data_IF_900872625141
#
_entry.id   IF_900872625141
#
_cell.length_a   1.000
_cell.length_b   1.000
_cell.length_c   1.000
_cell.angle_alpha   90.00
_cell.angle_beta   90.00
_cell.angle_gamma   90.00
#
_symmetry.space_group_name_H-M   'P 1'
#
loop_
_entity.id
_entity.type
_entity.pdbx_description
1 polymer ?
#
# COMPACT_ATOMS: atom_id res chain seq x y z
N UNK A 1 -0.76 25.40 6.46
CA UNK A 1 -1.66 24.32 6.40
C UNK A 1 -0.34 23.38 6.78
N UNK A 2 -0.66 21.99 7.41
CA UNK A 2 0.29 20.31 7.68
C UNK A 2 0.12 19.94 6.23
N UNK A 3 1.66 19.41 6.02
CA UNK A 3 1.55 18.65 4.44
C UNK A 3 0.33 17.98 4.12
N UNK A 4 -0.09 17.18 5.36
CA UNK A 4 -1.00 16.23 4.87
C UNK A 4 -2.32 16.97 4.75
N UNK A 5 -2.72 17.63 5.07
CA UNK A 5 -4.09 18.35 4.71
C UNK A 5 -3.73 19.28 3.08
N UNK A 6 -2.65 20.00 2.68
CA UNK A 6 -2.36 19.92 1.38
C UNK A 6 -2.15 18.66 0.47
N UNK A 7 -1.61 17.65 0.64
CA UNK A 7 -2.09 16.31 0.46
C UNK A 7 -3.56 16.38 0.35
N UNK A 8 -4.32 16.41 1.46
CA UNK A 8 -5.70 15.64 1.24
C UNK A 8 -6.46 16.32 0.07
N UNK A 9 -6.29 17.80 0.55
CA UNK A 9 -6.45 18.93 -0.96
C UNK A 9 -6.02 18.41 -2.64
N UNK A 10 -5.10 18.13 -2.73
CA UNK A 10 -4.43 18.16 -3.94
C UNK A 10 -4.91 16.67 -4.31
N UNK A 11 -4.76 15.61 -3.32
CA UNK A 11 -5.08 14.55 -3.67
C UNK A 11 -6.24 14.26 -4.24
N UNK A 12 -7.32 15.13 -3.84
CA UNK A 12 -8.50 15.45 -4.16
C UNK A 12 -9.51 16.29 -4.86
N UNK A 13 -8.44 17.13 -5.44
CA UNK A 13 -8.62 17.88 -7.00
C UNK A 13 -9.46 16.48 -7.97
N UNK A 14 -10.25 17.89 -9.16
CA UNK A 14 -10.78 17.07 -9.75
C UNK A 14 -10.03 16.22 -10.87
N UNK A 15 -10.68 14.81 -11.37
CA UNK A 15 -9.72 14.20 -12.29
C UNK A 15 -8.94 14.33 -13.36
N UNK A 16 -9.68 15.59 -14.06
CA UNK A 16 -9.67 16.41 -15.52
C UNK A 16 -8.52 17.09 -14.64
N UNK A 17 -7.98 17.44 -13.49
CA UNK A 17 -7.65 18.31 -13.07
C UNK A 17 -6.24 18.13 -12.38
N UNK A 18 -5.97 17.57 -11.74
CA UNK A 18 -4.81 16.57 -11.48
C UNK A 18 -3.75 15.90 -12.49
N UNK A 19 -4.59 15.16 -13.27
CA UNK A 19 -3.75 14.35 -14.10
C UNK A 19 -3.46 15.55 -15.53
N UNK A 20 -4.05 16.54 -15.48
CA UNK A 20 -3.73 17.35 -17.38
C UNK A 20 -2.77 18.45 -16.50
N UNK A 21 -2.31 18.55 -14.70
CA UNK A 21 -1.63 19.53 -14.21
C UNK A 21 -0.24 18.67 -14.06
N UNK A 22 -0.18 17.06 -14.07
CA UNK A 22 0.85 16.35 -13.90
C UNK A 22 1.26 16.10 -12.60
N UNK A 23 0.14 16.50 -11.67
CA UNK A 23 0.39 17.24 -10.06
C UNK A 23 1.32 15.24 -9.31
N UNK A 24 1.69 14.59 -9.83
CA UNK A 24 2.21 13.15 -9.26
C UNK A 24 3.82 13.44 -8.67
N UNK A 25 4.46 14.37 -9.48
CA UNK A 25 5.66 14.92 -8.75
C UNK A 25 5.48 15.73 -7.65
N UNK A 26 4.33 16.56 -7.00
CA UNK A 26 4.05 17.45 -5.96
C UNK A 26 3.46 16.00 -5.16
N UNK A 27 2.46 15.55 -5.34
CA UNK A 27 1.51 14.29 -4.43
C UNK A 27 3.02 13.44 -3.82
N UNK A 28 4.09 13.28 -4.70
CA UNK A 28 5.46 12.34 -4.14
C UNK A 28 6.07 13.40 -3.16
N UNK A 29 6.34 14.34 -3.76
CA UNK A 29 7.01 15.51 -2.41
C UNK A 29 6.19 15.89 -1.14
N UNK A 30 4.87 15.88 -1.13
CA UNK A 30 4.07 16.53 -0.03
C UNK A 30 4.40 14.91 0.72
N UNK A 31 4.13 13.40 0.55
CA UNK A 31 4.49 12.53 0.82
C UNK A 31 5.19 12.26 1.51
N UNK A 32 6.60 12.63 0.59
CA UNK A 32 7.89 12.27 1.68
C UNK A 32 8.36 13.02 2.76
N UNK A 33 7.07 14.32 2.95
CA UNK A 33 7.61 15.07 3.84
C UNK A 33 6.54 14.98 5.48
N UNK A 34 5.82 13.36 4.67
CA UNK A 34 4.97 12.79 6.30
C UNK A 34 5.77 12.42 6.97
N UNK A 35 4.97 12.55 8.29
CA UNK A 35 5.97 11.48 9.72
C UNK A 35 4.88 10.85 10.33
N UNK A 36 5.64 9.69 11.19
CA UNK A 36 4.92 8.71 11.74
C UNK A 36 3.53 9.93 12.64
N UNK A 37 3.56 10.22 13.30
CA UNK A 37 2.74 11.19 14.08
C UNK A 37 1.15 11.84 12.75
N UNK A 38 1.76 11.70 11.98
CA UNK A 38 0.73 12.10 10.71
C UNK A 38 -0.22 10.78 10.45
N UNK A 39 0.10 9.69 10.33
CA UNK A 39 -0.19 8.55 9.98
C UNK A 39 -1.58 7.92 10.65
N UNK A 40 -2.16 8.58 12.01
CA UNK A 40 -3.09 8.57 12.63
C UNK A 40 -4.36 9.26 11.91
N UNK A 41 -3.41 10.73 11.53
CA UNK A 41 -4.60 11.53 10.76
C UNK A 41 -5.14 11.28 9.21
N UNK A 42 -3.70 10.39 8.31
CA UNK A 42 -3.97 9.79 7.14
C UNK A 42 -4.50 8.46 7.35
N UNK A 43 -4.67 8.01 8.24
CA UNK A 43 -5.86 6.66 8.75
C UNK A 43 -6.91 7.04 8.91
N UNK A 44 -7.56 8.06 9.22
CA UNK A 44 -8.71 8.11 9.81
C UNK A 44 -9.27 9.19 8.22
N UNK A 45 -8.52 9.46 7.30
CA UNK A 45 -9.43 10.22 6.55
C UNK A 45 -9.33 9.17 5.06
N UNK A 46 -8.71 8.24 5.19
CA UNK A 46 -8.30 6.84 4.09
C UNK A 46 -9.68 6.56 3.55
N UNK A 47 -10.95 5.73 4.89
CA UNK A 47 -12.06 5.45 4.59
C UNK A 47 -13.14 6.56 4.17
N UNK A 48 -12.89 7.89 4.42
CA UNK A 48 -13.55 8.77 4.28
C UNK A 48 -13.42 9.03 2.54
N UNK A 49 -11.91 9.13 1.90
CA UNK A 49 -11.78 9.36 0.42
C UNK A 49 -12.20 8.13 -0.18
N UNK A 50 -12.46 8.77 -1.78
CA UNK A 50 -13.00 7.82 -2.91
C UNK A 50 -11.94 7.17 -3.35
N UNK A 51 -12.21 5.78 -3.76
CA UNK A 51 -11.08 5.35 -4.51
C UNK A 51 -9.58 6.19 -5.39
N UNK A 52 -10.07 6.86 -5.95
CA UNK A 52 -9.41 7.70 -6.95
C UNK A 52 -8.53 8.56 -6.17
N UNK A 53 -8.59 8.97 -5.08
CA UNK A 53 -7.47 9.53 -4.15
C UNK A 53 -6.34 8.51 -3.51
N UNK A 54 -7.13 7.14 -3.05
CA UNK A 54 -6.10 6.28 -2.73
C UNK A 54 -5.44 5.72 -3.40
N UNK A 55 -5.47 5.75 -4.84
CA UNK A 55 -5.05 5.16 -5.56
C UNK A 55 -3.49 5.99 -6.16
N UNK A 56 -4.42 7.71 -6.46
CA UNK A 56 -3.27 8.59 -6.49
C UNK A 56 -1.99 8.62 -5.69
N UNK A 57 -2.40 8.79 -4.20
CA UNK A 57 -1.85 8.41 -2.87
C UNK A 57 -0.70 7.65 -3.21
N UNK A 58 -1.15 5.98 -3.50
CA UNK A 58 -0.41 4.77 -3.54
C UNK A 58 0.76 4.87 -4.33
N UNK A 59 0.05 5.55 -5.96
CA UNK A 59 1.07 5.40 -7.10
C UNK A 59 1.82 6.63 -6.98
N UNK A 60 1.57 7.99 -6.38
CA UNK A 60 2.82 9.11 -5.60
C UNK A 60 3.91 8.80 -4.84
N UNK A 61 3.64 7.68 -4.12
CA UNK A 61 4.32 6.92 -2.57
C UNK A 61 5.89 6.45 -2.85
N UNK A 62 6.40 7.01 -3.51
CA UNK A 62 7.78 6.47 -3.95
C UNK A 62 9.03 6.90 -3.25
N UNK A 63 9.03 8.36 -2.40
CA UNK A 63 10.05 8.80 -1.62
C UNK A 63 8.90 9.01 0.01
N UNK A 64 8.08 7.87 0.15
CA UNK A 64 7.83 7.67 1.58
C UNK A 64 8.25 7.24 2.75
N UNK A 65 8.65 7.60 3.41
CA UNK A 65 9.37 7.04 4.66
C UNK A 65 9.10 6.22 4.65
N UNK A 66 10.10 5.38 5.32
CA UNK A 66 9.95 3.53 5.37
C UNK A 66 9.12 3.42 7.12
N UNK A 67 9.51 4.31 7.53
CA UNK A 67 8.78 4.02 9.31
C UNK A 67 6.96 4.35 8.92
N UNK A 68 6.73 5.85 8.44
CA UNK A 68 5.73 5.89 8.12
C UNK A 68 4.65 5.17 7.21
N UNK A 69 5.68 4.12 6.07
CA UNK A 69 5.23 3.68 5.24
C UNK A 69 4.79 1.93 6.41
N UNK A 70 5.58 1.74 6.76
CA UNK A 70 5.04 0.43 8.12
C UNK A 70 3.86 0.42 9.12
N UNK A 71 4.00 1.74 9.36
CA UNK A 71 2.93 2.34 10.32
C UNK A 71 1.54 2.92 9.35
N UNK A 72 1.74 2.82 8.27
CA UNK A 72 0.24 3.50 7.17
C UNK A 72 -0.06 1.87 7.19
N UNK A 73 1.16 0.81 6.75
CA UNK A 73 0.63 -0.56 6.46
C UNK A 73 -0.23 -1.50 7.63
N UNK A 74 0.66 -1.04 9.04
CA UNK A 74 0.05 -1.80 10.21
C UNK A 74 -1.27 -0.99 10.14
N UNK A 75 -1.59 0.08 10.10
CA UNK A 75 -2.93 0.91 10.52
C UNK A 75 -4.19 0.28 9.42
N UNK A 76 -3.70 0.22 8.11
CA UNK A 76 -4.13 0.08 6.82
C UNK A 76 -5.04 -1.53 7.16
N UNK A 77 -4.37 -2.48 7.77
CA UNK A 77 -4.50 -3.58 7.88
C UNK A 77 -5.80 -4.16 9.03
N UNK A 78 -6.21 -2.96 9.60
CA UNK A 78 -6.89 -3.21 10.64
C UNK A 78 -8.20 -2.37 10.53
N UNK A 79 -8.48 -1.26 8.99
CA UNK A 79 -9.41 -1.36 8.72
C UNK A 79 -10.30 -2.24 7.90
N UNK A 80 -11.71 -2.94 8.56
CA UNK A 80 -12.32 -3.97 7.88
C UNK A 80 -12.93 -4.09 6.69
N UNK A 81 -12.75 -2.32 5.91
CA UNK A 81 -13.44 -2.54 4.97
C UNK A 81 -12.19 -2.50 3.74
N UNK A 82 -12.45 -3.23 2.72
CA UNK A 82 -11.84 -3.23 1.30
C UNK A 82 -10.33 -2.05 0.99
N UNK A 83 -9.09 -2.50 1.92
CA UNK A 83 -7.91 -1.35 2.18
C UNK A 83 -7.53 -1.55 0.46
N UNK A 84 -8.11 -0.78 -0.40
CA UNK A 84 -7.52 -0.52 -1.65
C UNK A 84 -5.95 -0.21 -1.50
N UNK A 85 -5.15 -0.21 -2.12
CA UNK A 85 -3.53 0.31 -1.91
C UNK A 85 -2.95 -0.52 -1.17
N UNK A 86 -2.98 -1.57 -0.47
CA UNK A 86 -2.12 -2.08 0.62
C UNK A 86 -1.15 -2.93 -0.34
N UNK A 87 -1.55 -3.64 -1.42
CA UNK A 87 -0.64 -4.56 -2.31
C UNK A 87 0.75 -3.28 -3.11
N UNK A 88 0.26 -2.35 -3.37
CA UNK A 88 0.79 -1.33 -4.05
C UNK A 88 1.90 -0.63 -3.39
N UNK A 89 1.27 -0.04 -1.78
CA UNK A 89 2.29 -0.13 -1.20
C UNK A 89 3.36 -0.92 -0.36
N UNK A 90 2.85 -1.89 0.05
CA UNK A 90 3.57 -3.15 -0.19
C UNK A 90 5.06 -3.55 -0.90
N UNK A 91 4.55 -2.64 -2.67
CA UNK A 91 5.62 -2.81 -3.21
C UNK A 91 6.98 -1.53 -3.06
N UNK A 92 6.28 -0.75 -1.82
CA UNK A 92 7.58 0.21 -1.86
C UNK A 92 8.04 -0.17 -0.26
N UNK A 93 8.03 -1.07 0.11
CA UNK A 93 8.70 -1.65 1.68
C UNK A 93 10.07 -2.05 1.11
N UNK A 94 11.19 -1.90 1.66
CA UNK A 94 12.37 -2.34 1.01
C UNK A 94 12.28 -3.68 1.11
N UNK A 95 13.27 -4.66 0.24
CA UNK A 95 13.51 -6.17 -0.30
C UNK A 95 14.01 -6.94 0.94
N UNK A 96 13.13 -6.57 1.61
CA UNK A 96 13.87 -7.25 3.19
C UNK A 96 12.75 -7.90 4.09
N UNK A 97 12.33 -8.72 3.84
CA UNK A 97 11.18 -9.38 4.66
C UNK A 97 12.13 -9.56 6.07
N UNK A 98 11.91 -9.27 7.31
CA UNK A 98 11.86 -9.34 8.40
C UNK A 98 10.55 -10.57 9.35
N UNK A 99 10.99 -11.07 10.50
CA UNK A 99 10.38 -11.64 10.98
C UNK A 99 8.93 -10.33 12.37
N UNK A 100 8.88 -9.77 11.50
CA UNK A 100 8.05 -8.27 12.05
C UNK A 100 6.16 -8.91 12.62
N UNK A 101 6.17 -8.04 13.13
CA UNK A 101 4.55 -8.12 13.25
C UNK A 101 3.92 -7.97 12.02
N UNK A 102 4.27 -6.99 11.57
CA UNK A 102 4.08 -6.43 10.59
C UNK A 102 4.15 -7.30 9.10
N UNK A 103 5.53 -7.75 9.10
CA UNK A 103 5.34 -8.98 7.69
C UNK A 103 4.45 -10.23 8.16
N UNK A 104 3.98 -10.58 9.62
CA UNK A 104 3.32 -11.54 9.51
C UNK A 104 1.83 -11.06 9.40
N UNK A 105 1.17 -9.60 9.51
CA UNK A 105 -0.02 -9.17 9.62
C UNK A 105 -0.29 -9.45 8.11
N UNK A 106 1.39 -8.65 7.16
CA UNK A 106 1.16 -8.30 5.65
C UNK A 106 0.56 -10.01 4.74
N UNK A 107 1.31 -11.28 5.66
CA UNK A 107 1.26 -12.61 5.40
C UNK A 107 -0.22 -13.20 5.15
N UNK A 108 -0.91 -12.68 6.34
CA UNK A 108 -2.13 -13.23 7.21
C UNK A 108 -3.59 -12.51 5.79
N UNK A 109 -2.78 -10.77 5.83
CA UNK A 109 -3.60 -10.46 4.61
C UNK A 109 -3.52 -10.72 3.27
N UNK A 110 -2.37 -11.21 2.43
CA UNK A 110 -2.36 -11.95 1.64
C UNK A 110 -2.12 -13.44 1.32
N UNK A 111 -2.53 -14.10 2.24
CA UNK A 111 -3.17 -15.30 2.40
C UNK A 111 -4.74 -15.46 2.30
N UNK A 112 -5.38 -14.36 3.08
CA UNK A 112 -6.65 -13.99 2.85
C UNK A 112 -7.47 -13.60 1.42
N UNK A 113 -6.38 -12.85 1.01
CA UNK A 113 -6.58 -12.04 -0.57
C UNK A 113 -6.46 -13.27 -1.65
N UNK A 114 -5.59 -14.15 -1.57
CA UNK A 114 -5.60 -15.17 -2.47
C UNK A 114 -6.52 -16.07 -2.27
N UNK A 115 -6.80 -16.24 -1.28
CA UNK A 115 -8.21 -17.36 -1.59
C UNK A 115 -9.21 -17.03 -1.86
N UNK A 116 -9.43 -15.13 -1.64
CA UNK A 116 -10.70 -14.00 -1.65
C UNK A 116 -10.80 -14.49 -3.29
N UNK A 117 -9.98 -14.17 -3.49
CA UNK A 117 -9.74 -13.29 -5.71
C UNK A 117 -8.89 -13.72 -6.45
N UNK A 118 -9.03 -14.75 -7.54
CA UNK A 118 -8.13 -15.41 -8.17
C UNK A 118 -7.55 -14.01 -9.34
N UNK A 119 -8.57 -12.76 -9.66
CA UNK A 119 -8.17 -11.88 -10.36
C UNK A 119 -6.85 -10.79 -9.72
N UNK A 120 -6.82 -11.41 -8.42
CA UNK A 120 -5.71 -11.00 -7.85
C UNK A 120 -4.02 -11.30 -7.57
N UNK A 121 -4.11 -12.74 -7.64
CA UNK A 121 -2.98 -13.61 -7.68
C UNK A 121 -1.87 -13.09 -8.26
N UNK A 122 -1.59 -12.28 -9.24
CA UNK A 122 -0.47 -11.60 -10.26
C UNK A 122 -0.20 -10.65 -8.71
N UNK A 123 -1.02 -9.65 -8.65
CA UNK A 123 -0.87 -8.40 -7.73
C UNK A 123 0.08 -8.82 -6.70
N UNK A 124 -0.54 -9.61 -5.55
CA UNK A 124 -0.19 -10.78 -4.99
C UNK A 124 1.37 -11.28 -5.00
N UNK A 125 1.67 -12.40 -6.31
CA UNK A 125 2.80 -12.59 -6.25
C UNK A 125 3.92 -11.46 -6.49
N UNK A 126 3.63 -10.20 -7.04
CA UNK A 126 4.33 -9.25 -8.01
C UNK A 126 4.72 -8.53 -6.01
N UNK A 127 4.03 -8.01 -5.37
CA UNK A 127 4.12 -7.32 -4.32
C UNK A 127 5.12 -7.98 -3.32
N UNK A 128 4.30 -9.23 -2.89
CA UNK A 128 4.93 -10.09 -1.93
C UNK A 128 6.10 -10.45 -2.49
N UNK A 129 7.17 -10.62 -3.40
CA UNK A 129 8.32 -10.48 -4.29
C UNK A 129 8.94 -9.34 -3.81
N UNK A 130 8.65 -8.37 -4.01
CA UNK A 130 9.02 -6.66 -4.32
C UNK A 130 9.36 -6.48 -3.12
N UNK A 131 8.81 -7.26 -1.34
CA UNK A 131 9.05 -7.02 -0.68
C UNK A 131 9.65 -8.19 0.77
N UNK A 132 10.32 -8.99 -0.23
CA UNK A 132 10.92 -10.60 0.36
C UNK A 132 9.67 -11.74 0.82
N UNK A 133 8.56 -11.40 0.93
CA UNK A 133 7.75 -12.44 1.51
C UNK A 133 7.43 -13.44 0.61
N UNK A 134 7.66 -13.35 -0.51
CA UNK A 134 6.98 -14.68 -1.55
C UNK A 134 7.46 -16.16 -1.00
N UNK A 135 8.76 -16.45 -0.34
CA UNK A 135 8.69 -17.86 -0.16
C UNK A 135 8.32 -18.03 1.31
N UNK A 136 7.59 -17.11 2.38
CA UNK A 136 6.80 -17.40 3.54
C UNK A 136 5.19 -17.82 3.31
N UNK A 137 5.06 -16.93 1.72
CA UNK A 137 3.51 -17.13 1.57
C UNK A 137 3.48 -17.86 0.74
N UNK A 138 4.06 -18.59 -0.16
CA UNK A 138 4.33 -19.96 -0.93
C UNK A 138 4.25 -21.04 0.53
N UNK A 139 4.88 -21.04 1.13
CA UNK A 139 5.07 -22.56 2.15
C UNK A 139 3.66 -22.08 2.55
N UNK A 140 2.79 -20.96 3.21
CA UNK A 140 1.59 -20.93 3.73
C UNK A 140 0.79 -21.69 2.64
N UNK A 141 0.56 -21.44 1.24
CA UNK A 141 0.00 -21.61 0.43
C UNK A 141 0.22 -23.61 0.02
N UNK A 142 1.00 -23.89 0.74
CA UNK A 142 1.19 -25.36 0.29
C UNK A 142 1.93 -25.43 -1.41
N UNK A 143 2.19 -23.85 -1.66
CA UNK A 143 3.08 -24.18 -3.16
C UNK A 143 4.46 -24.47 -2.81
N UNK A 144 5.79 -25.08 -3.94
CA UNK A 144 6.62 -24.90 -4.19
C UNK A 144 6.96 -23.91 -5.02
N UNK A 145 6.45 -23.37 -5.75
CA UNK A 145 6.95 -21.94 -6.79
C UNK A 145 5.59 -21.52 -7.44
N UNK A 146 5.77 -20.22 -7.66
CA UNK A 146 4.46 -19.39 -8.13
C UNK A 146 3.93 -20.33 -9.66
N UNK A 147 4.62 -20.75 -10.03
CA UNK A 147 4.25 -21.29 -11.83
C UNK A 147 3.36 -22.52 -11.28
N UNK A 148 3.59 -23.31 -9.57
CA UNK A 148 2.41 -24.16 -9.35
C UNK A 148 1.04 -23.59 -9.20
N UNK A 149 1.24 -22.27 -9.61
CA UNK A 149 -0.18 -21.55 -9.44
C UNK A 149 -0.49 -20.96 -10.88
N UNK A 150 0.21 -21.61 -11.68
CA UNK A 150 0.27 -20.83 -12.90
C UNK A 150 0.15 -19.53 -13.35
N UNK A 151 1.48 -18.65 -12.40
CA UNK A 151 1.73 -17.42 -12.13
C UNK A 151 3.37 -17.65 -13.01
#
# INVERSE_FOLDING_TARGET
>A
MSALQELDELLGLDGDEYDRLDLFQEADELIGQLRTADVPALLALWPQREPRWQQRFTQASASIDGAVLRALLAGLLQIKETCHGVFELMSRLPATADASALSDALLDYAERAWYADQGRHRQIQISCWSCGLSGRLLKRLGLSAWKDAGL
#
